data_IF_725013290140
#
_entry.id   IF_725013290140
#
_cell.length_a   1.000
_cell.length_b   1.000
_cell.length_c   1.000
_cell.angle_alpha   90.00
_cell.angle_beta   90.00
_cell.angle_gamma   90.00
#
_symmetry.space_group_name_H-M   'P 1'
#
loop_
_entity.id
_entity.type
_entity.pdbx_description
1 polymer ?
2 non-polymer ?
#
# COMPACT_ATOMS: atom_id res chain seq x y z
N UNK A 1 6.65 19.30 -9.25
CA UNK A 1 7.28 18.18 -8.54
C UNK A 1 6.35 17.01 -8.52
N UNK A 2 6.89 15.83 -8.47
CA UNK A 2 6.11 14.64 -8.38
C UNK A 2 5.92 14.31 -6.92
N UNK A 3 4.73 14.53 -6.41
CA UNK A 3 4.44 14.26 -5.02
C UNK A 3 4.32 12.75 -4.78
N UNK A 4 5.33 12.19 -4.14
CA UNK A 4 5.40 10.76 -3.93
C UNK A 4 5.01 10.42 -2.50
N UNK A 5 4.78 9.16 -2.26
CA UNK A 5 4.40 8.68 -0.97
C UNK A 5 5.63 8.32 -0.17
N UNK A 6 5.58 8.64 1.07
CA UNK A 6 6.61 8.31 2.01
C UNK A 6 6.18 7.05 2.80
N UNK A 7 7.06 6.54 3.64
CA UNK A 7 6.75 5.39 4.48
C UNK A 7 5.51 5.68 5.33
N UNK A 8 5.50 6.85 5.95
CA UNK A 8 4.40 7.31 6.80
C UNK A 8 3.08 7.37 6.05
N UNK A 9 3.10 7.89 4.84
CA UNK A 9 1.86 8.04 4.06
C UNK A 9 1.33 6.67 3.69
N UNK A 10 2.25 5.78 3.34
CA UNK A 10 1.90 4.41 3.03
C UNK A 10 1.41 3.69 4.31
N UNK A 11 2.09 3.96 5.42
CA UNK A 11 1.77 3.37 6.72
C UNK A 11 0.30 3.56 7.05
N UNK A 12 -0.13 4.81 7.02
CA UNK A 12 -1.52 5.14 7.30
C UNK A 12 -2.48 4.49 6.30
N UNK A 13 -2.02 4.29 5.08
CA UNK A 13 -2.82 3.62 4.05
C UNK A 13 -3.03 2.15 4.42
N UNK A 14 -2.01 1.53 4.96
CA UNK A 14 -2.14 0.18 5.48
C UNK A 14 -3.06 0.19 6.70
N UNK A 15 -2.91 1.19 7.54
CA UNK A 15 -3.80 1.38 8.67
C UNK A 15 -5.29 1.66 8.24
N UNK A 16 -5.50 2.02 6.97
CA UNK A 16 -6.83 2.26 6.43
C UNK A 16 -7.59 0.95 6.28
N UNK A 17 -6.97 0.00 5.58
CA UNK A 17 -7.59 -1.28 5.28
C UNK A 17 -7.57 -2.20 6.50
N UNK A 18 -6.80 -1.82 7.49
CA UNK A 18 -6.73 -2.54 8.74
C UNK A 18 -7.75 -1.96 9.70
N UNK A 19 -8.32 -0.85 9.31
CA UNK A 19 -9.27 -0.14 10.12
C UNK A 19 -10.67 -0.61 9.85
N UNK A 20 -10.96 -1.78 10.32
CA UNK A 20 -12.30 -2.34 10.21
C UNK A 20 -12.75 -2.78 11.61
N UNK A 21 -11.93 -2.41 12.61
CA UNK A 21 -12.15 -2.72 14.01
C UNK A 21 -12.17 -4.24 14.24
N UNK A 22 -11.01 -4.87 14.04
CA UNK A 22 -10.89 -6.33 14.22
C UNK A 22 -9.67 -6.68 15.01
N UNK A 23 -8.51 -6.39 14.45
CA UNK A 23 -7.28 -6.73 15.05
C UNK A 23 -6.43 -7.37 14.01
N UNK A 24 -5.40 -8.04 14.42
CA UNK A 24 -4.44 -8.74 13.56
C UNK A 24 -3.87 -7.85 12.44
N UNK A 25 -3.49 -6.64 12.78
CA UNK A 25 -2.98 -5.72 11.79
C UNK A 25 -1.54 -5.36 12.09
N UNK A 26 -0.95 -4.59 11.22
CA UNK A 26 0.45 -4.22 11.33
C UNK A 26 0.70 -3.09 12.33
N UNK A 27 0.14 -1.91 12.04
CA UNK A 27 0.33 -0.68 12.84
C UNK A 27 1.78 -0.41 13.31
N UNK A 28 2.49 0.40 12.53
CA UNK A 28 3.87 0.68 12.84
C UNK A 28 4.81 0.34 11.70
N UNK A 29 5.73 -0.56 11.95
CA UNK A 29 6.72 -0.99 10.95
C UNK A 29 6.22 -2.21 10.23
N UNK A 30 6.34 -2.21 8.93
CA UNK A 30 5.74 -3.24 8.06
C UNK A 30 6.41 -3.27 6.68
N UNK A 31 7.01 -2.13 6.31
CA UNK A 31 7.54 -1.83 4.99
C UNK A 31 8.42 -2.94 4.37
N UNK A 32 9.19 -3.62 5.20
CA UNK A 32 10.16 -4.59 4.70
C UNK A 32 9.64 -6.01 4.83
N UNK A 33 8.50 -6.16 5.48
CA UNK A 33 7.90 -7.47 5.72
C UNK A 33 7.01 -7.83 4.54
N UNK A 34 6.63 -9.09 4.44
CA UNK A 34 5.71 -9.50 3.40
C UNK A 34 4.30 -9.13 3.81
N UNK A 35 3.45 -8.77 2.85
CA UNK A 35 2.03 -8.53 3.14
C UNK A 35 1.45 -9.74 3.83
N UNK A 36 1.80 -10.91 3.30
CA UNK A 36 1.43 -12.19 3.83
C UNK A 36 1.79 -12.27 5.33
N UNK A 37 2.93 -11.70 5.68
CA UNK A 37 3.43 -11.81 7.03
C UNK A 37 2.77 -10.77 7.95
N UNK A 38 2.26 -9.72 7.37
CA UNK A 38 1.61 -8.66 8.16
C UNK A 38 0.08 -8.81 8.17
N UNK A 39 -0.40 -9.99 7.82
CA UNK A 39 -1.82 -10.28 7.85
C UNK A 39 -2.57 -9.68 6.67
N UNK A 40 -1.86 -9.40 5.61
CA UNK A 40 -2.44 -8.82 4.43
C UNK A 40 -2.68 -9.81 3.33
N UNK A 41 -3.93 -10.14 3.19
CA UNK A 41 -4.42 -11.05 2.17
C UNK A 41 -4.79 -10.23 0.93
N UNK A 42 -5.29 -10.88 -0.12
CA UNK A 42 -5.66 -10.21 -1.36
C UNK A 42 -6.66 -9.05 -1.16
N UNK A 43 -7.65 -9.26 -0.30
CA UNK A 43 -8.68 -8.26 -0.06
C UNK A 43 -8.10 -7.10 0.72
N UNK A 44 -7.35 -7.42 1.74
CA UNK A 44 -6.76 -6.41 2.58
C UNK A 44 -5.80 -5.50 1.79
N UNK A 45 -4.92 -6.12 1.00
CA UNK A 45 -3.90 -5.38 0.23
C UNK A 45 -4.59 -4.47 -0.80
N UNK A 46 -5.60 -5.00 -1.49
CA UNK A 46 -6.28 -4.25 -2.54
C UNK A 46 -7.01 -3.06 -1.95
N UNK A 47 -7.45 -3.20 -0.72
CA UNK A 47 -8.15 -2.16 -0.04
C UNK A 47 -7.18 -1.00 0.23
N UNK A 48 -5.95 -1.32 0.62
CA UNK A 48 -4.89 -0.33 0.79
C UNK A 48 -4.63 0.36 -0.55
N UNK A 49 -4.43 -0.46 -1.58
CA UNK A 49 -4.15 0.01 -2.93
C UNK A 49 -5.25 0.95 -3.39
N UNK A 50 -6.49 0.48 -3.34
CA UNK A 50 -7.66 1.24 -3.80
C UNK A 50 -7.79 2.57 -3.08
N UNK A 51 -7.43 2.58 -1.81
CA UNK A 51 -7.43 3.80 -1.01
C UNK A 51 -6.47 4.82 -1.59
N UNK A 52 -5.26 4.39 -1.85
CA UNK A 52 -4.23 5.24 -2.44
C UNK A 52 -4.53 5.61 -3.90
N UNK A 53 -4.90 4.61 -4.70
CA UNK A 53 -5.14 4.80 -6.14
C UNK A 53 -6.15 5.89 -6.40
N UNK A 54 -7.31 5.71 -5.82
CA UNK A 54 -8.44 6.57 -6.05
C UNK A 54 -8.18 8.00 -5.54
N UNK A 55 -7.47 8.12 -4.43
CA UNK A 55 -7.18 9.43 -3.85
C UNK A 55 -6.23 10.23 -4.75
N UNK A 56 -5.18 9.58 -5.23
CA UNK A 56 -4.14 10.28 -5.95
C UNK A 56 -4.35 10.24 -7.46
N UNK A 57 -5.30 9.47 -7.90
CA UNK A 57 -5.64 9.44 -9.30
C UNK A 57 -4.79 8.50 -10.11
N UNK A 58 -4.67 7.27 -9.64
CA UNK A 58 -3.94 6.24 -10.37
C UNK A 58 -4.71 4.93 -10.36
N UNK A 59 -4.18 3.94 -11.03
CA UNK A 59 -4.79 2.63 -11.06
C UNK A 59 -3.66 1.59 -11.16
N UNK A 60 -3.66 0.65 -10.24
CA UNK A 60 -2.68 -0.41 -10.20
C UNK A 60 -3.23 -1.66 -10.86
N UNK A 61 -2.43 -2.34 -11.70
CA UNK A 61 -2.79 -3.63 -12.30
C UNK A 61 -3.04 -4.67 -11.21
N UNK A 62 -4.19 -5.33 -11.28
CA UNK A 62 -4.60 -6.32 -10.28
C UNK A 62 -3.60 -7.46 -10.14
N UNK A 63 -2.94 -7.81 -11.23
CA UNK A 63 -1.93 -8.88 -11.20
C UNK A 63 -0.68 -8.38 -10.54
N UNK A 64 -0.37 -7.10 -10.73
CA UNK A 64 0.83 -6.53 -10.17
C UNK A 64 0.63 -6.24 -8.68
N UNK A 65 -0.61 -6.07 -8.26
CA UNK A 65 -0.94 -5.96 -6.84
C UNK A 65 -0.61 -7.29 -6.13
N UNK A 66 -0.59 -8.36 -6.91
CA UNK A 66 -0.22 -9.65 -6.40
C UNK A 66 1.21 -9.99 -6.72
N UNK A 67 1.91 -9.03 -7.30
CA UNK A 67 3.32 -9.16 -7.64
C UNK A 67 4.18 -8.38 -6.66
N UNK A 68 3.55 -7.49 -5.93
CA UNK A 68 4.21 -6.75 -4.88
C UNK A 68 4.21 -7.58 -3.60
N UNK A 69 5.37 -8.00 -3.19
CA UNK A 69 5.48 -8.85 -2.01
C UNK A 69 5.81 -8.07 -0.76
N UNK A 70 6.35 -6.90 -0.92
CA UNK A 70 6.66 -6.05 0.22
C UNK A 70 6.03 -4.69 0.02
N UNK A 71 5.56 -4.05 1.10
CA UNK A 71 5.03 -2.70 1.05
C UNK A 71 6.03 -1.73 0.45
N UNK A 72 7.32 -1.99 0.70
CA UNK A 72 8.42 -1.24 0.09
C UNK A 72 8.25 -1.21 -1.44
N UNK A 73 8.07 -2.38 -1.98
CA UNK A 73 7.89 -2.59 -3.40
C UNK A 73 6.57 -1.98 -3.89
N UNK A 74 5.53 -2.11 -3.09
CA UNK A 74 4.21 -1.54 -3.40
C UNK A 74 4.27 -0.01 -3.39
N UNK A 75 5.03 0.54 -2.46
CA UNK A 75 5.27 1.97 -2.36
C UNK A 75 5.85 2.49 -3.65
N UNK A 76 6.90 1.82 -4.14
CA UNK A 76 7.56 2.21 -5.38
C UNK A 76 6.62 2.08 -6.57
N UNK A 77 5.77 1.08 -6.54
CA UNK A 77 4.81 0.84 -7.62
C UNK A 77 3.85 2.02 -7.74
N UNK A 78 3.45 2.56 -6.61
CA UNK A 78 2.57 3.69 -6.63
C UNK A 78 3.36 4.96 -6.91
N UNK A 79 4.56 5.05 -6.38
CA UNK A 79 5.44 6.21 -6.61
C UNK A 79 5.82 6.35 -8.08
N UNK A 80 5.98 5.23 -8.75
CA UNK A 80 6.24 5.25 -10.17
C UNK A 80 5.03 5.77 -10.92
N UNK A 81 3.85 5.44 -10.43
CA UNK A 81 2.61 5.90 -11.01
C UNK A 81 2.40 7.38 -10.70
N UNK A 82 2.74 7.78 -9.48
CA UNK A 82 2.57 9.16 -9.00
C UNK A 82 3.38 10.17 -9.79
N UNK A 83 4.53 9.76 -10.29
CA UNK A 83 5.37 10.64 -11.12
C UNK A 83 4.63 11.00 -12.42
N UNK A 84 3.71 10.15 -12.79
CA UNK A 84 2.93 10.29 -13.98
C UNK A 84 1.45 10.55 -13.62
N UNK A 85 1.22 10.94 -12.38
CA UNK A 85 -0.12 11.19 -11.88
C UNK A 85 -0.36 12.69 -11.77
N UNK A 86 -1.39 13.08 -11.05
CA UNK A 86 -1.73 14.46 -10.89
C UNK A 86 -1.71 14.83 -9.41
X LIG B 1 -7.55 -13.89 -3.52
X LIG B 1 -8.28 -12.61 -3.04
X LIG B 1 -9.70 -12.79 -2.43
X LIG B 1 -8.40 -11.64 -4.26
X LIG B 1 -8.93 -10.28 -4.05
X LIG B 1 -9.08 -9.50 -5.38
X LIG B 1 -9.24 -8.06 -5.03
X LIG B 1 -7.81 -9.65 -6.25
X LIG B 1 -10.37 -9.98 -6.22
X LIG B 1 -11.56 -9.64 -5.50
X LIG B 1 -10.43 -11.49 -6.44
X LIG B 1 -11.34 -12.13 -5.91
X LIG B 1 -9.50 -12.03 -7.18
X LIG B 1 -9.42 -13.45 -7.49
X LIG B 1 -8.17 -14.05 -6.91
X LIG B 1 -6.91 -13.75 -7.70
X LIG B 1 -6.94 -13.48 -8.92
X LIG B 1 -5.80 -13.80 -6.99
X LIG B 1 -4.47 -13.55 -7.51
X LIG B 1 -3.68 -12.73 -6.54
X LIG B 1 -4.50 -11.23 -6.34
X LIG B 1 -3.40 -10.47 -5.23
X LIG B 1 -2.52 -11.07 -4.57
X LIG B 1 -3.59 -8.98 -5.15
X LIG B 1 -3.82 -8.48 -3.76
X LIG B 1 -4.05 -7.00 -3.81
X LIG B 1 -9.91 -10.37 -3.58
X LIG B 1 -8.27 -9.74 -3.40
X LIG B 1 -10.12 -7.94 -4.42
X LIG B 1 -9.34 -7.48 -5.93
X LIG B 1 -8.37 -7.74 -4.48
X LIG B 1 -7.93 -9.10 -7.16
X LIG B 1 -7.64 -10.68 -6.47
X LIG B 1 -6.96 -9.25 -5.70
X LIG B 1 -10.39 -9.48 -7.17
X LIG B 1 -12.04 -10.49 -5.51
X LIG B 1 -8.82 -11.43 -7.57
X LIG B 1 -10.26 -13.92 -7.00
X LIG B 1 -9.47 -13.60 -8.55
X LIG B 1 -8.05 -13.76 -5.88
X LIG B 1 -8.31 -15.12 -6.92
X LIG B 1 -5.89 -14.01 -6.03
X LIG B 1 -3.97 -14.48 -7.69
X LIG B 1 -4.55 -12.98 -8.43
X LIG B 1 -2.69 -12.52 -6.93
X LIG B 1 -3.61 -13.23 -5.59
X LIG B 1 -4.43 -8.70 -5.77
X LIG B 1 -2.70 -8.51 -5.55
X LIG B 1 -2.95 -8.66 -3.15
X LIG B 1 -4.70 -8.96 -3.33
X LIG B 1 -4.22 -6.62 -2.81
X LIG B 1 -4.91 -6.78 -4.42
X LIG B 1 -3.18 -6.51 -4.23
#
# INVERSE_FOLDING_TARGET
MATLLTTDDLRRALVESAGETDGTDLSGDFLDLRFEDIGYDSLALMETAARLESRYGVSIPDDVAGRVDTPRELLDLINGALAEAA
PSR O23 P24 O26 O27 C28 C29 C30 C31 C32 O33 C34 O35 N36 C37 C38 C39 O40 N41 C42 C43 S1 C1 O1 C2 C3 C4 H281 H282 H301 H302 H303 H311 H312 H313 H321 H331 H361 H371 H372 H381 H382 H411 H421 H422 H431 H432 HC21 HC22 HC31 HC32 HC41 HC42 HC43
#
